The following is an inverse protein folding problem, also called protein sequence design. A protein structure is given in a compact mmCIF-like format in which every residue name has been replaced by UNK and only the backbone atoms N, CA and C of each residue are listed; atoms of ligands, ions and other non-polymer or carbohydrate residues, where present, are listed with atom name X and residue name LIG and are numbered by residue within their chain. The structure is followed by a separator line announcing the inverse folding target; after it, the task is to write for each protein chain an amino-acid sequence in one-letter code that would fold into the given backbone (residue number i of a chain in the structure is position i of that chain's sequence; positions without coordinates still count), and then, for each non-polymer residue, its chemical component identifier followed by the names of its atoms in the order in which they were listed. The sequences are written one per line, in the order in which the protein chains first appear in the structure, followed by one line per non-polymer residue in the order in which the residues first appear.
data_IF_915886257378
#
_entry.id   IF_915886257378
#
_cell.length_a   1.000
_cell.length_b   1.000
_cell.length_c   1.000
_cell.angle_alpha   90.00
_cell.angle_beta   90.00
_cell.angle_gamma   90.00
#
_symmetry.space_group_name_H-M   'P 1'
#
loop_
_entity.id
_entity.type
_entity.pdbx_description
1 polymer ?
#
# COMPACT_ATOMS: atom_id res chain seq x y z
N UNK A 1 -21.28 -14.43 -27.21
CA UNK A 1 -21.13 -13.03 -26.09
C UNK A 1 -19.80 -12.87 -25.79
N UNK A 2 -19.97 -11.75 -25.31
CA UNK A 2 -18.60 -10.93 -25.00
C UNK A 2 -17.81 -10.98 -24.00
N UNK A 3 -16.59 -11.79 -24.03
CA UNK A 3 -15.23 -12.42 -22.97
C UNK A 3 -15.39 -11.03 -21.84
N UNK A 4 -15.53 -10.05 -22.31
CA UNK A 4 -14.98 -8.24 -21.04
C UNK A 4 -15.88 -9.02 -20.05
N UNK A 5 -16.53 -9.94 -19.52
CA UNK A 5 -16.98 -9.81 -17.94
C UNK A 5 -17.01 -10.97 -17.27
N UNK A 6 -16.03 -11.70 -17.66
CA UNK A 6 -15.48 -13.14 -17.25
C UNK A 6 -14.71 -13.09 -16.16
N UNK A 7 -14.97 -12.91 -14.70
CA UNK A 7 -14.32 -13.05 -13.37
C UNK A 7 -13.10 -13.53 -13.81
N UNK A 8 -12.84 -14.83 -14.10
CA UNK A 8 -12.02 -15.21 -14.91
C UNK A 8 -11.03 -15.36 -15.83
N UNK A 9 -11.24 -14.46 -16.44
CA UNK A 9 -10.36 -13.92 -17.34
C UNK A 9 -9.32 -12.11 -16.78
N UNK A 10 -9.67 -12.17 -15.94
CA UNK A 10 -9.07 -10.99 -15.23
C UNK A 10 -8.67 -11.17 -13.68
N UNK A 11 -7.64 -10.06 -13.43
CA UNK A 11 -6.99 -9.88 -12.20
C UNK A 11 -6.66 -8.34 -12.22
N UNK A 12 -7.60 -8.09 -10.55
CA UNK A 12 -7.77 -6.37 -10.26
C UNK A 12 -6.12 -6.39 -9.32
N UNK A 13 -5.42 -5.57 -9.74
CA UNK A 13 -4.61 -5.01 -8.88
C UNK A 13 -4.14 -4.08 -8.20
N UNK A 14 -4.40 -3.20 -6.94
CA UNK A 14 -4.39 -2.07 -6.36
C UNK A 14 -3.27 -2.47 -5.64
N UNK A 15 -2.67 -1.24 -5.44
CA UNK A 15 -1.84 -0.41 -4.34
C UNK A 15 -2.48 0.13 -3.27
N UNK A 16 -2.23 0.21 -1.69
CA UNK A 16 -2.71 0.44 -0.88
C UNK A 16 -3.24 1.65 -0.23
N UNK A 17 -2.34 2.27 -0.22
CA UNK A 17 -2.22 3.35 0.32
C UNK A 17 -2.83 4.42 -0.74
N UNK A 18 -3.40 5.36 -0.09
CA UNK A 18 -4.55 6.46 -0.86
C UNK A 18 -4.84 6.29 -2.18
N UNK A 19 -5.61 4.23 -2.00
CA UNK A 19 -6.08 3.91 -3.22
C UNK A 19 -7.25 3.20 -2.44
N UNK A 20 -7.10 2.01 -1.38
CA UNK A 20 -8.13 1.27 -0.80
C UNK A 20 -7.85 2.05 0.75
N UNK A 21 -6.90 2.40 0.83
CA UNK A 21 -6.85 2.66 2.72
C UNK A 21 -6.46 3.81 2.52
N UNK A 22 -6.81 4.46 4.12
CA UNK A 22 -6.51 6.12 3.55
C UNK A 22 -5.99 5.90 5.28
N UNK A 23 -4.86 6.81 5.71
CA UNK A 23 -4.50 7.05 7.21
C UNK A 23 -5.15 8.56 7.71
N UNK A 24 -5.76 8.26 8.96
CA UNK A 24 -6.15 9.35 9.40
C UNK A 24 -5.77 10.94 10.08
N UNK A 25 -5.31 11.61 9.58
CA UNK A 25 -3.85 12.31 9.24
C UNK A 25 -4.18 12.90 11.22
N UNK A 26 -5.41 13.56 11.53
CA UNK A 26 -5.89 14.24 12.48
C UNK A 26 -5.37 13.62 13.90
N UNK A 27 -5.43 11.83 13.66
CA UNK A 27 -5.51 11.34 15.04
C UNK A 27 -4.27 10.87 14.97
N UNK A 28 -3.24 10.73 13.83
CA UNK A 28 -1.42 10.56 13.82
C UNK A 28 -1.32 11.51 14.51
N UNK A 29 -1.37 13.27 13.49
CA UNK A 29 -0.56 14.06 14.20
C UNK A 29 -0.75 14.57 15.39
N UNK A 30 -1.95 14.26 16.20
CA UNK A 30 -2.07 14.52 18.13
C UNK A 30 -1.19 13.12 18.50
N UNK A 31 -1.53 12.43 18.10
CA UNK A 31 -0.59 11.32 18.94
C UNK A 31 1.39 11.95 18.75
N UNK A 32 1.37 12.30 17.22
CA UNK A 32 3.07 13.07 16.51
C UNK A 32 3.03 14.08 17.39
N UNK A 33 2.21 14.76 17.72
CA UNK A 33 2.45 16.44 18.58
C UNK A 33 2.59 16.11 20.02
N UNK A 34 2.19 14.94 20.77
CA UNK A 34 2.14 14.87 21.95
C UNK A 34 3.23 14.22 22.44
N UNK A 35 3.76 13.32 21.48
CA UNK A 35 4.85 12.49 21.79
C UNK A 35 5.71 13.21 21.54
N UNK A 36 5.61 14.06 20.09
CA UNK A 36 7.38 14.77 19.57
C UNK A 36 7.17 16.08 19.07
N UNK A 37 6.75 17.09 19.82
CA UNK A 37 6.39 18.32 19.81
C UNK A 37 7.68 19.23 19.01
N UNK A 38 9.15 18.68 19.07
CA UNK A 38 10.03 19.27 18.66
C UNK A 38 10.58 18.56 17.05
N UNK A 39 10.13 17.10 16.86
CA UNK A 39 10.61 16.27 15.97
C UNK A 39 9.47 16.07 15.20
N UNK A 40 8.49 16.81 15.07
CA UNK A 40 7.23 16.36 13.93
C UNK A 40 7.33 17.18 12.32
N UNK A 41 8.45 17.77 12.41
CA UNK A 41 8.74 18.14 10.88
C UNK A 41 9.58 17.16 10.48
N UNK A 42 10.33 16.95 11.15
CA UNK A 42 11.04 15.46 10.81
C UNK A 42 10.47 13.91 10.78
N UNK A 43 9.19 13.66 11.44
CA UNK A 43 8.50 12.88 11.36
C UNK A 43 7.64 13.00 9.63
N UNK A 44 7.03 13.76 9.93
CA UNK A 44 6.24 14.02 8.00
C UNK A 44 7.03 14.01 7.01
N UNK A 45 8.74 14.55 7.44
CA UNK A 45 9.41 14.25 6.64
C UNK A 45 9.79 12.66 5.78
N UNK A 46 9.66 11.73 6.73
CA UNK A 46 9.61 10.92 6.29
C UNK A 46 9.08 9.58 5.42
N UNK A 47 7.77 10.74 5.80
CA UNK A 47 6.40 9.72 5.03
C UNK A 47 6.09 10.36 3.47
N UNK A 48 7.03 11.49 3.52
CA UNK A 48 6.37 12.04 1.65
C UNK A 48 7.26 12.11 0.74
N UNK A 49 7.63 11.77 -0.09
CA UNK A 49 8.12 12.15 -1.91
C UNK A 49 8.43 13.84 -1.67
N UNK A 50 7.41 14.97 -0.86
CA UNK A 50 7.54 15.89 -1.19
C UNK A 50 8.96 16.24 0.14
N UNK A 51 9.18 15.65 0.73
CA UNK A 51 10.34 15.82 1.79
C UNK A 51 11.79 16.19 0.82
N UNK A 52 12.12 15.37 -0.81
CA UNK A 52 13.29 15.74 -1.30
C UNK A 52 13.23 17.39 -1.79
N UNK A 53 12.28 18.06 -2.02
CA UNK A 53 12.20 19.03 -2.49
C UNK A 53 12.54 19.95 -1.35
N UNK A 54 12.20 20.18 -0.52
CA UNK A 54 12.18 21.54 0.50
C UNK A 54 13.65 20.96 1.28
N UNK A 55 14.25 19.96 1.71
CA UNK A 55 15.52 19.82 2.64
C UNK A 55 16.48 19.24 2.30
N UNK A 56 16.37 18.88 0.34
CA UNK A 56 17.71 19.15 -0.68
C UNK A 56 18.16 17.90 -0.71
N UNK A 57 18.22 17.22 -1.92
CA UNK A 57 18.30 16.24 -2.43
C UNK A 57 19.89 15.61 -1.80
N UNK A 58 20.66 15.98 -0.81
CA UNK A 58 21.82 15.49 0.32
C UNK A 58 21.64 15.09 1.18
N UNK A 59 20.68 14.99 2.14
CA UNK A 59 20.22 14.28 3.40
C UNK A 59 19.53 12.39 2.29
N UNK A 60 18.70 13.03 1.48
CA UNK A 60 18.19 11.65 0.74
C UNK A 60 19.22 11.00 -0.32
N UNK A 61 20.43 11.88 -0.73
CA UNK A 61 21.11 10.65 -1.96
C UNK A 61 22.24 9.91 -0.43
N UNK A 62 22.11 10.37 0.81
CA UNK A 62 22.56 9.35 1.70
C UNK A 62 22.09 8.16 2.21
N UNK A 63 20.24 8.25 2.12
CA UNK A 63 18.54 7.74 2.25
C UNK A 63 18.62 6.90 1.00
N UNK A 64 19.13 7.24 -0.24
CA UNK A 64 18.72 6.63 -1.33
C UNK A 64 20.32 6.34 -2.51
N UNK A 65 21.29 5.78 -1.40
CA UNK A 65 22.08 5.13 -1.91
C UNK A 65 21.11 3.64 -2.68
N UNK A 66 21.56 3.31 -4.15
CA UNK A 66 20.59 2.10 -4.23
C UNK A 66 20.99 0.76 -3.40
N UNK A 67 21.70 0.83 -2.46
CA UNK A 67 22.64 -0.39 -1.23
C UNK A 67 21.49 -0.30 0.22
N UNK A 68 20.64 0.39 0.21
CA UNK A 68 20.42 0.93 1.75
C UNK A 68 18.87 0.31 2.15
N UNK A 69 18.00 1.59 1.16
CA UNK A 69 16.57 1.28 1.76
C UNK A 69 15.61 1.01 -0.02
N UNK A 70 14.65 0.03 0.46
CA UNK A 70 13.73 0.25 -0.43
C UNK A 70 12.26 1.08 0.39
N UNK A 71 11.61 1.41 -0.74
CA UNK A 71 10.29 1.91 0.38
C UNK A 71 9.38 1.63 0.84
N UNK A 72 8.61 2.06 2.14
CA UNK A 72 7.76 1.37 3.20
C UNK A 72 8.50 2.61 4.29
N UNK A 73 7.71 2.82 5.56
CA UNK A 73 7.72 3.52 6.65
C UNK A 73 8.48 2.63 7.55
N UNK A 74 8.88 1.64 8.19
CA UNK A 74 9.09 1.15 8.92
C UNK A 74 10.90 0.93 8.58
N UNK A 75 11.13 0.45 6.99
CA UNK A 75 12.51 0.25 6.67
C UNK A 75 13.23 2.14 6.53
N UNK A 76 12.24 2.73 6.18
CA UNK A 76 12.43 4.15 6.53
C UNK A 76 12.76 4.47 7.61
N UNK A 77 12.22 4.24 8.36
CA UNK A 77 12.25 5.11 10.14
C UNK A 77 14.07 4.31 10.83
N UNK A 78 13.97 2.77 10.27
CA UNK A 78 15.03 2.21 10.89
C UNK A 78 15.93 2.88 10.21
N UNK A 79 16.21 2.91 8.96
CA UNK A 79 17.62 3.10 8.47
C UNK A 79 18.05 4.41 8.83
N UNK A 80 16.63 5.23 9.47
CA UNK A 80 16.78 6.67 9.65
C UNK A 80 17.72 6.77 11.04
N UNK A 81 16.94 5.75 12.35
CA UNK A 81 17.54 5.61 13.43
C UNK A 81 18.86 5.37 12.93
N UNK A 82 19.48 4.19 12.38
CA UNK A 82 20.73 3.43 12.68
C UNK A 82 21.39 4.52 11.96
N UNK A 83 21.42 5.38 10.50
CA UNK A 83 22.71 5.54 10.40
C UNK A 83 22.26 7.13 10.23
N UNK A 84 21.44 7.98 10.49
CA UNK A 84 21.08 9.61 10.49
C UNK A 84 21.00 9.83 11.73
N UNK A 85 19.98 9.42 12.13
CA UNK A 85 20.12 10.04 14.14
C UNK A 85 19.63 9.16 15.01
N UNK A 86 20.93 9.13 15.45
CA UNK A 86 21.36 7.79 16.26
C UNK A 86 21.02 8.34 17.88
N UNK A 87 19.75 9.79 17.76
CA UNK A 87 19.54 9.68 19.26
C UNK A 87 18.58 8.80 19.72
N UNK A 88 19.10 8.12 20.91
CA UNK A 88 18.31 7.25 21.63
C UNK A 88 16.96 7.89 22.36
N UNK A 89 16.63 8.77 22.32
CA UNK A 89 15.10 8.97 22.26
C UNK A 89 14.57 9.04 21.42
N UNK A 90 14.87 9.45 20.56
CA UNK A 90 14.19 9.59 18.70
C UNK A 90 14.18 7.99 18.29
N UNK A 91 15.09 7.42 18.78
CA UNK A 91 14.89 5.59 18.50
C UNK A 91 13.83 4.83 19.76
N UNK A 92 14.09 5.41 20.50
CA UNK A 92 13.21 4.99 21.33
C UNK A 92 11.74 5.06 20.72
N UNK A 93 11.71 6.08 20.36
CA UNK A 93 10.00 6.36 20.13
C UNK A 93 9.31 5.69 18.50
N UNK A 94 10.28 5.26 17.39
CA UNK A 94 9.80 4.64 16.29
C UNK A 94 9.07 3.64 16.36
N UNK A 95 9.74 2.68 17.33
CA UNK A 95 8.01 1.56 17.22
C UNK A 95 6.85 2.35 17.42
N UNK A 96 6.71 2.79 18.65
CA UNK A 96 5.39 3.39 18.76
C UNK A 96 4.36 4.51 17.72
N UNK A 97 5.74 5.01 16.76
CA UNK A 97 5.10 5.91 15.96
C UNK A 97 4.70 5.08 14.65
N UNK A 98 5.43 3.84 13.83
CA UNK A 98 4.80 3.10 13.08
C UNK A 98 3.56 2.29 13.57
N UNK A 99 2.75 1.67 14.81
CA UNK A 99 2.53 1.23 14.87
C UNK A 99 1.07 2.60 15.06
N UNK A 100 1.05 3.89 15.76
CA UNK A 100 0.33 4.64 15.57
C UNK A 100 -0.36 5.36 14.05
N UNK A 101 0.61 4.93 13.45
CA UNK A 101 0.31 5.37 12.05
C UNK A 101 -0.78 4.46 11.61
N UNK A 102 -0.52 3.46 11.38
CA UNK A 102 -0.90 2.25 11.00
C UNK A 102 -2.41 1.65 11.97
N UNK A 103 -2.33 2.17 13.13
CA UNK A 103 -3.69 1.68 14.21
C UNK A 103 -4.59 3.15 13.84
N UNK A 104 -4.46 3.42 13.09
CA UNK A 104 -5.39 4.66 12.20
C UNK A 104 -5.85 4.40 10.95
N UNK A 105 -5.38 3.69 10.50
CA UNK A 105 -5.50 2.96 9.35
C UNK A 105 -7.07 2.98 9.03
N UNK A 106 -7.43 3.36 7.62
CA UNK A 106 -8.65 2.87 7.60
C UNK A 106 -9.30 2.81 6.01
N UNK A 107 -10.22 1.80 5.53
CA UNK A 107 -11.06 1.69 4.35
C UNK A 107 -11.27 3.23 3.77
N UNK A 108 -10.62 3.47 2.34
CA UNK A 108 -11.55 4.54 1.74
C UNK A 108 -12.96 3.90 1.84
N UNK A 109 -14.07 5.35 2.01
CA UNK A 109 -14.99 5.39 2.00
C UNK A 109 -15.65 4.43 0.88
N UNK A 110 -16.17 2.92 0.43
CA UNK A 110 -16.76 2.07 -0.15
C UNK A 110 -16.04 1.39 -0.45
N UNK A 111 -14.29 1.29 -0.22
CA UNK A 111 -13.36 0.34 -0.66
C UNK A 111 -13.69 -0.90 -0.09
N UNK A 112 -14.31 -1.05 1.01
CA UNK A 112 -14.83 -2.43 2.01
C UNK A 112 -15.50 -3.44 0.85
N UNK A 113 -16.77 -2.67 0.23
CA UNK A 113 -17.69 -2.95 -0.12
C UNK A 113 -17.56 -3.37 -1.38
N UNK A 114 -16.62 -2.36 -2.27
CA UNK A 114 -16.11 -3.08 -3.50
C UNK A 114 -15.62 -4.44 -3.62
N UNK A 115 -14.53 -3.98 -2.53
CA UNK A 115 -13.55 -5.44 -2.44
C UNK A 115 -14.25 -6.85 -2.27
N UNK A 116 -14.91 -7.04 -1.01
CA UNK A 116 -15.95 -7.97 -0.73
C UNK A 116 -17.29 -8.20 -2.20
N UNK A 117 -17.77 -7.19 -2.98
CA UNK A 117 -18.30 -7.72 -4.41
C UNK A 117 -17.71 -8.13 -4.90
N UNK A 118 -15.98 -8.09 -5.23
CA UNK A 118 -15.38 -8.29 -6.25
C UNK A 118 -14.73 -9.76 -5.91
N UNK A 119 -14.75 -10.18 -4.91
CA UNK A 119 -13.96 -11.35 -4.69
C UNK A 119 -15.43 -12.39 -4.32
N UNK A 120 -16.69 -11.66 -3.92
CA UNK A 120 -17.90 -12.54 -3.87
C UNK A 120 -18.11 -12.98 -5.44
N UNK A 121 -18.07 -12.16 -6.74
CA UNK A 121 -18.21 -12.44 -7.86
C UNK A 121 -16.65 -13.23 -8.70
N UNK A 122 -15.83 -13.61 -7.92
CA UNK A 122 -14.66 -14.88 -8.53
C UNK A 122 -13.71 -13.57 -8.80
N UNK A 123 -13.50 -12.10 -8.95
CA UNK A 123 -12.30 -11.83 -9.41
C UNK A 123 -10.73 -11.69 -8.79
N UNK A 124 -9.84 -12.25 -9.09
CA UNK A 124 -8.62 -12.33 -8.65
C UNK A 124 -8.06 -11.09 -8.26
N UNK A 125 -7.66 -10.85 -7.09
CA UNK A 125 -7.73 -9.60 -6.21
C UNK A 125 -6.28 -9.62 -5.91
N UNK A 126 -5.49 -8.75 -6.00
CA UNK A 126 -3.53 -8.59 -6.20
C UNK A 126 -3.34 -7.19 -5.00
N UNK A 127 -2.63 -7.37 -4.31
CA UNK A 127 -1.63 -6.07 -3.71
C UNK A 127 -0.32 -5.77 -4.32
N UNK A 128 -0.21 -4.84 -4.70
CA UNK A 128 0.92 -4.42 -5.43
C UNK A 128 1.51 -2.98 -4.65
N UNK A 129 2.26 -2.77 -3.63
CA UNK A 129 2.42 -1.72 -2.83
C UNK A 129 3.69 -1.49 -2.50
N UNK A 130 4.20 -0.25 -2.34
CA UNK A 130 5.40 0.15 -1.94
C UNK A 130 5.49 -0.08 -0.89
N UNK A 131 4.57 -0.48 0.47
CA UNK A 131 4.74 -0.46 1.80
C UNK A 131 5.66 -1.76 2.35
N UNK A 132 6.42 -1.66 2.90
CA UNK A 132 7.19 -2.55 3.53
C UNK A 132 6.60 -3.50 4.45
N UNK A 133 7.14 -5.20 4.49
CA UNK A 133 6.61 -6.36 5.02
C UNK A 133 5.88 -5.83 6.29
N UNK A 134 6.64 -5.18 7.15
CA UNK A 134 6.52 -4.61 8.68
C UNK A 134 5.42 -4.09 8.89
N UNK A 135 5.50 -2.72 8.37
CA UNK A 135 4.36 -1.75 7.54
C UNK A 135 2.71 -2.53 7.61
N UNK A 136 3.12 -3.40 6.07
CA UNK A 136 2.05 -4.01 5.78
C UNK A 136 1.64 -4.70 7.33
N UNK A 137 2.52 -6.01 7.51
CA UNK A 137 1.84 -6.68 8.96
C UNK A 137 0.92 -5.70 9.67
N UNK A 138 1.46 -4.82 10.26
CA UNK A 138 0.64 -3.80 11.13
C UNK A 138 -0.60 -3.39 10.50
N UNK A 139 -0.53 -3.05 9.46
CA UNK A 139 -1.94 -2.46 8.36
C UNK A 139 -2.93 -3.88 8.55
N UNK A 140 -2.16 -5.23 8.33
CA UNK A 140 -3.22 -5.87 7.60
C UNK A 140 -3.63 -6.16 9.29
N UNK A 141 -3.21 -6.41 10.69
CA UNK A 141 -3.54 -6.71 11.72
C UNK A 141 -4.54 -5.71 12.39
N UNK A 142 -3.89 -4.71 12.44
CA UNK A 142 -5.47 -3.10 12.74
C UNK A 142 -6.35 -2.58 11.69
N UNK A 143 -6.33 -3.61 10.53
CA UNK A 143 -7.39 -3.45 9.45
C UNK A 143 -8.33 -4.60 10.06
N UNK A 144 -7.83 -5.55 10.04
CA UNK A 144 -8.54 -6.93 10.12
C UNK A 144 -9.32 -7.18 11.81
N UNK A 145 -8.50 -6.44 12.76
CA UNK A 145 -9.49 -6.58 13.97
C UNK A 145 -10.89 -5.35 13.56
N UNK A 146 -10.64 -4.54 13.26
CA UNK A 146 -11.62 -3.39 12.43
C UNK A 146 -12.94 -3.90 11.57
N UNK A 147 -12.24 -4.70 10.67
CA UNK A 147 -13.42 -5.51 9.32
C UNK A 147 -13.03 -6.61 9.62
N UNK A 148 -13.04 -7.52 10.83
CA UNK A 148 -13.46 -8.85 10.60
C UNK A 148 -12.64 -9.56 10.12
N UNK A 149 -11.28 -9.59 9.69
CA UNK A 149 -10.19 -10.05 8.73
C UNK A 149 -10.58 -10.07 7.75
N UNK A 150 -11.06 -8.96 6.92
CA UNK A 150 -11.90 -8.55 5.67
C UNK A 150 -10.56 -8.24 4.63
N UNK A 151 -9.34 -7.25 5.67
CA UNK A 151 -8.35 -6.73 4.81
C UNK A 151 -7.50 -8.09 3.98
N UNK A 152 -6.69 -8.98 4.72
CA UNK A 152 -6.19 -9.90 4.32
C UNK A 152 -7.06 -11.31 3.73
N UNK A 153 -8.79 -11.37 3.42
CA UNK A 153 -9.02 -12.26 2.87
C UNK A 153 -9.45 -12.17 1.78
N UNK A 154 -9.15 -10.71 1.00
CA UNK A 154 -9.89 -10.50 -0.51
C UNK A 154 -8.49 -10.77 -1.07
N UNK A 155 -6.95 -10.48 -1.04
CA UNK A 155 -6.15 -10.64 -1.81
C UNK A 155 -5.97 -11.87 -1.99
N UNK A 156 -5.81 -12.71 -3.38
CA UNK A 156 -5.30 -13.81 -3.95
C UNK A 156 -3.46 -13.85 -3.68
N UNK A 157 -3.07 -12.71 -3.98
CA UNK A 157 -1.51 -12.56 -3.35
C UNK A 157 -1.21 -11.61 -2.68
N UNK A 158 -0.37 -10.84 -2.26
CA UNK A 158 0.10 -9.34 -2.04
C UNK A 158 1.65 -9.63 -2.55
N UNK A 159 1.83 -8.37 -2.61
CA UNK A 159 3.68 -8.07 -3.09
C UNK A 159 3.78 -6.05 -2.58
N UNK A 160 5.19 -6.83 -1.27
CA UNK A 160 5.49 -5.82 -0.44
C UNK A 160 6.51 -5.17 -0.86
N UNK A 161 7.10 -4.31 -0.41
CA UNK A 161 9.01 -3.73 -0.80
C UNK A 161 9.48 -5.15 0.61
N UNK A 162 10.51 -5.31 0.34
CA UNK A 162 11.62 -5.72 1.19
C UNK A 162 13.17 -5.26 0.67
N UNK A 163 13.90 -5.01 2.24
CA UNK A 163 15.06 -4.63 2.03
C UNK A 163 15.98 -5.84 1.46
N UNK A 164 17.16 -5.66 0.71
CA UNK A 164 17.83 -6.34 -0.25
C UNK A 164 18.87 -7.82 0.95
N UNK A 165 19.02 -8.45 0.38
CA UNK A 165 20.09 -8.74 1.64
C UNK A 165 21.22 -8.55 2.04
N UNK A 166 21.63 -7.51 0.93
CA UNK A 166 22.99 -6.66 1.46
C UNK A 166 22.72 -5.79 2.76
N UNK A 167 21.59 -5.10 2.21
CA UNK A 167 21.19 -3.88 3.12
C UNK A 167 20.85 -4.82 4.37
N UNK A 168 20.20 -5.78 4.70
CA UNK A 168 19.76 -6.04 6.19
C UNK A 168 21.50 -6.34 6.75
N UNK A 169 22.06 -7.05 5.94
CA UNK A 169 23.66 -7.58 6.67
C UNK A 169 24.29 -6.21 7.28
N UNK A 170 24.19 -5.35 6.67
CA UNK A 170 24.76 -3.88 7.02
C UNK A 170 24.17 -3.27 8.05
N UNK A 171 22.63 -3.57 7.99
CA UNK A 171 21.80 -3.08 9.31
C UNK A 171 22.56 -3.98 10.72
N UNK A 172 22.30 -5.18 9.98
CA UNK A 172 22.77 -6.01 11.47
C UNK A 172 24.11 -5.82 11.65
N UNK A 173 25.04 -5.30 11.31
CA UNK A 173 26.15 -4.83 11.57
C UNK A 173 26.38 -3.46 12.29
N UNK A 174 25.96 -2.59 11.77
CA UNK A 174 25.25 -0.99 12.27
C UNK A 174 24.62 -1.84 13.90
N UNK A 175 23.66 -2.13 14.14
CA UNK A 175 23.13 -2.74 15.09
C UNK A 175 23.97 -3.06 16.26
N UNK A 176 24.99 -3.99 15.80
CA UNK A 176 26.14 -4.37 17.00
C UNK A 176 26.95 -3.56 16.71
N UNK A 177 27.18 -2.53 16.22
CA UNK A 177 28.29 -1.53 16.34
C UNK A 177 28.28 -0.51 17.38
N UNK A 178 26.80 -0.70 17.61
CA UNK A 178 26.10 0.49 18.99
C UNK A 178 25.62 -0.19 19.88
N UNK A 179 26.49 0.45 21.09
CA UNK A 179 26.25 -0.20 22.15
C UNK A 179 25.36 0.10 22.88
N UNK A 180 24.50 1.29 22.64
CA UNK A 180 23.30 1.64 23.41
C UNK A 180 21.87 2.35 22.69
N UNK A 181 21.40 0.94 21.70
CA UNK A 181 20.42 0.96 21.34
C UNK A 181 18.99 0.89 21.87
N UNK A 182 17.77 1.62 21.95
CA UNK A 182 16.54 1.02 22.90
C UNK A 182 15.99 -0.57 22.42
N UNK A 183 15.82 -1.40 23.71
CA UNK A 183 15.98 -2.52 23.14
C UNK A 183 14.35 -2.57 21.90
N UNK A 184 13.11 -1.82 21.87
CA UNK A 184 12.12 -1.96 21.48
C UNK A 184 12.43 -2.01 19.78
N UNK A 185 13.60 -0.78 19.85
CA UNK A 185 13.75 -0.33 18.48
C UNK A 185 14.71 -1.44 17.78
N UNK A 186 15.60 -2.09 18.20
CA UNK A 186 16.17 -3.16 18.43
C UNK A 186 15.56 -4.78 17.48
N UNK A 187 14.09 -4.69 19.18
CA UNK A 187 13.17 -5.55 18.29
C UNK A 187 12.75 -5.45 16.96
N UNK A 188 12.31 -4.12 16.45
CA UNK A 188 12.10 -3.54 15.24
C UNK A 188 12.74 -3.68 14.36
N UNK A 189 13.69 -3.20 14.48
CA UNK A 189 14.88 -3.75 13.10
C UNK A 189 15.15 -5.18 12.94
N UNK A 190 15.60 -5.82 14.27
CA UNK A 190 15.34 -7.65 13.88
C UNK A 190 14.53 -7.86 12.88
N UNK A 191 13.08 -7.30 13.64
CA UNK A 191 11.92 -7.97 12.37
C UNK A 191 11.77 -7.66 11.30
N UNK A 192 12.65 -6.55 11.02
CA UNK A 192 12.67 -6.44 9.54
C UNK A 192 13.86 -7.12 8.99
N UNK A 193 14.64 -7.31 9.35
CA UNK A 193 15.84 -7.85 9.22
C UNK A 193 15.93 -9.53 9.03
N UNK A 194 14.89 -10.28 9.99
CA UNK A 194 14.47 -11.32 9.72
C UNK A 194 12.98 -11.82 9.18
N UNK A 195 12.57 -10.96 8.58
CA UNK A 195 11.26 -11.14 8.17
C UNK A 195 11.34 -11.95 6.73
N UNK A 196 10.71 -12.78 6.73
CA UNK A 196 10.61 -13.57 5.51
C UNK A 196 9.00 -14.15 4.41
N UNK A 197 8.92 -14.11 3.70
CA UNK A 197 7.26 -14.02 2.87
C UNK A 197 6.51 -14.79 3.47
N UNK A 198 5.51 -14.54 3.78
CA UNK A 198 4.61 -15.23 4.49
C UNK A 198 3.81 -16.07 3.49
N UNK A 199 4.19 -17.14 3.19
CA UNK A 199 3.60 -18.29 2.44
C UNK A 199 1.63 -18.86 3.13
N UNK A 200 1.61 -18.76 4.07
CA UNK A 200 0.41 -19.26 4.47
C UNK A 200 -0.35 -17.71 4.12
N UNK A 201 -0.20 -16.66 4.18
CA UNK A 201 -1.17 -15.52 3.77
C UNK A 201 -0.68 -14.74 2.32
N UNK A 202 0.14 -15.91 1.47
CA UNK A 202 0.04 -15.51 0.22
C UNK A 202 0.89 -14.03 0.12
N UNK A 203 1.81 -13.64 1.09
CA UNK A 203 2.41 -12.48 1.27
C UNK A 203 4.03 -12.59 0.50
N UNK A 204 4.54 -11.72 -0.61
CA UNK A 204 5.77 -11.59 -1.80
C UNK A 204 6.42 -10.82 -0.95
N UNK A 205 7.73 -10.36 -1.50
CA UNK A 205 8.62 -10.16 -1.23
C UNK A 205 9.43 -9.45 -2.79
N UNK A 206 9.09 -7.98 -2.78
CA UNK A 206 10.23 -7.52 -4.22
C UNK A 206 11.36 -6.97 -3.62
N UNK A 207 11.86 -8.01 -3.10
CA UNK A 207 13.47 -7.71 -2.66
C UNK A 207 14.21 -6.69 -3.38
N UNK A 208 14.52 -5.41 -2.66
CA UNK A 208 15.56 -4.27 -3.33
C UNK A 208 14.94 -3.17 -4.74
N UNK A 209 13.03 -3.66 -4.90
CA UNK A 209 12.69 -2.97 -5.77
C UNK A 209 11.19 -2.29 -5.17
N UNK A 210 11.00 -1.16 -5.39
CA UNK A 210 9.82 -0.47 -5.48
C UNK A 210 8.91 0.13 -6.72
N UNK A 211 8.09 0.24 -6.74
CA UNK A 211 7.05 0.92 -7.99
C UNK A 211 8.12 2.75 -8.16
N UNK A 212 8.39 3.13 -9.29
CA UNK A 212 7.92 2.72 -10.20
C UNK A 212 9.21 1.60 -11.10
N UNK A 213 10.00 1.01 -10.67
CA UNK A 213 11.19 0.53 -11.06
C UNK A 213 10.87 -0.65 -12.05
N UNK A 214 11.57 -0.87 -13.22
CA UNK A 214 10.98 -2.06 -13.84
C UNK A 214 10.85 -3.60 -13.43
N UNK A 215 12.15 -3.53 -12.39
CA UNK A 215 12.12 -5.00 -11.32
C UNK A 215 10.59 -5.52 -10.63
N UNK A 216 10.38 -4.54 -10.32
CA UNK A 216 9.14 -4.46 -9.50
C UNK A 216 8.10 -5.21 -9.87
N UNK A 217 8.06 -4.64 -11.34
CA UNK A 217 6.73 -4.76 -12.22
C UNK A 217 7.00 -6.41 -13.04
N UNK A 218 8.36 -6.83 -13.28
CA UNK A 218 8.69 -8.10 -13.81
C UNK A 218 8.63 -9.05 -12.30
N UNK A 219 8.87 -8.36 -11.06
CA UNK A 219 8.38 -9.59 -9.75
C UNK A 219 7.80 -9.57 -10.13
N UNK A 220 6.00 -8.71 -9.86
CA UNK A 220 4.55 -8.35 -10.02
C UNK A 220 4.17 -9.67 -11.37
N UNK A 221 4.61 -9.63 -12.52
CA UNK A 221 4.39 -10.64 -13.51
C UNK A 221 4.91 -11.98 -13.08
N UNK A 222 5.60 -12.24 -12.66
CA UNK A 222 6.38 -13.65 -11.89
C UNK A 222 5.49 -14.31 -10.85
N UNK A 223 5.19 -13.34 -10.14
CA UNK A 223 3.86 -13.84 -9.09
C UNK A 223 2.72 -13.83 -9.43
N UNK A 224 2.19 -13.28 -10.30
CA UNK A 224 1.04 -13.66 -11.27
C UNK A 224 0.88 -14.93 -11.46
N UNK A 225 1.94 -15.41 -12.80
CA UNK A 225 2.22 -16.91 -13.20
C UNK A 225 2.34 -17.53 -12.20
N UNK A 226 2.41 -17.66 -10.99
CA UNK A 226 3.13 -18.81 -10.07
C UNK A 226 1.72 -19.35 -9.76
N UNK A 227 0.69 -18.17 -9.95
CA UNK A 227 -0.74 -18.24 -9.45
C UNK A 227 -1.66 -18.77 -10.38
N UNK A 228 -0.77 -19.31 -11.66
CA UNK A 228 -1.76 -19.19 -12.86
C UNK A 228 -2.65 -18.36 -12.99
N UNK A 229 -1.89 -16.87 -13.27
CA UNK A 229 -2.76 -15.69 -13.37
C UNK A 229 -1.95 -15.39 -14.72
N UNK A 230 -1.08 -15.67 -15.44
CA UNK A 230 -0.38 -15.49 -16.61
C UNK A 230 -1.20 -14.94 -18.00
N UNK A 231 -2.13 -15.73 -17.94
CA UNK A 231 -2.92 -15.64 -19.33
C UNK A 231 -4.38 -14.46 -19.35
N UNK A 232 -4.14 -14.10 -17.94
CA UNK A 232 -5.21 -12.78 -17.56
C UNK A 232 -4.91 -11.43 -18.15
N UNK A 233 -5.84 -10.55 -18.38
CA UNK A 233 -5.84 -9.40 -18.09
C UNK A 233 -5.92 -8.80 -17.04
N UNK A 234 -4.83 -7.70 -17.10
CA UNK A 234 -4.37 -7.15 -15.52
C UNK A 234 -4.79 -5.49 -15.79
N UNK A 235 -5.72 -5.11 -14.55
CA UNK A 235 -5.97 -4.14 -14.38
C UNK A 235 -4.96 -3.41 -12.99
N UNK A 236 -4.46 -2.33 -13.14
CA UNK A 236 -4.02 -1.76 -11.92
C UNK A 236 -4.44 -0.46 -11.84
N UNK A 237 -5.09 -0.16 -10.48
CA UNK A 237 -5.46 0.78 -9.90
C UNK A 237 -4.17 1.60 -8.59
N UNK A 238 -3.84 2.61 -9.10
CA UNK A 238 -2.62 3.17 -8.50
C UNK A 238 -2.93 5.22 -8.09
N UNK A 239 -2.22 5.73 -7.07
CA UNK A 239 -2.52 6.87 -6.29
C UNK A 239 -1.68 8.05 -7.80
N UNK A 240 -0.88 7.20 -8.15
CA UNK A 240 0.38 8.27 -9.02
C UNK A 240 0.52 7.95 -9.99
N UNK A 241 0.43 8.61 -10.95
CA UNK A 241 0.79 8.64 -12.53
C UNK A 241 1.62 7.82 -12.92
N UNK A 242 3.13 8.29 -12.43
CA UNK A 242 4.53 7.76 -12.87
C UNK A 242 4.24 5.76 -12.46
N UNK A 243 3.76 5.35 -11.92
CA UNK A 243 3.63 3.89 -11.65
C UNK A 243 2.66 3.31 -12.64
N UNK A 244 1.57 4.43 -13.27
CA UNK A 244 0.85 3.45 -14.19
C UNK A 244 1.28 3.58 -15.63
N UNK A 245 1.95 5.01 -15.44
CA UNK A 245 2.69 4.83 -17.18
C UNK A 245 3.70 3.32 -16.73
N UNK A 246 4.27 3.02 -15.73
CA UNK A 246 5.21 2.05 -16.00
C UNK A 246 4.62 0.62 -16.59
N UNK A 247 3.40 0.27 -15.58
CA UNK A 247 2.68 -0.82 -15.79
C UNK A 247 1.98 -1.05 -17.09
N UNK A 248 1.60 0.22 -17.86
CA UNK A 248 1.04 0.33 -19.07
C UNK A 248 2.54 -0.40 -19.67
N UNK A 249 3.06 0.20 -19.80
CA UNK A 249 5.04 -1.08 -20.74
C UNK A 249 4.85 -2.10 -20.13
N UNK A 250 4.60 -2.51 -19.53
CA UNK A 250 4.57 -4.10 -19.18
C UNK A 250 3.09 -4.48 -19.38
N UNK A 251 2.53 -4.00 -20.23
CA UNK A 251 1.31 -4.88 -20.47
C UNK A 251 -0.34 -4.92 -19.68
N UNK A 252 0.11 -3.81 -18.73
CA UNK A 252 -1.08 -3.79 -17.99
C UNK A 252 -1.74 -2.47 -17.89
N UNK A 253 -3.04 -2.82 -18.21
CA UNK A 253 -3.97 -1.42 -18.08
C UNK A 253 -4.09 -1.42 -16.68
N UNK A 254 -4.49 0.23 -17.10
CA UNK A 254 -3.65 1.23 -15.80
C UNK A 254 -4.47 2.24 -15.63
N UNK A 255 -5.50 2.70 -14.32
CA UNK A 255 -5.75 3.64 -14.03
C UNK A 255 -5.25 4.64 -12.97
N UNK A 256 -5.30 5.90 -12.94
CA UNK A 256 -5.35 6.89 -11.60
C UNK A 256 -5.93 6.88 -10.62
N UNK A 257 -6.23 6.77 -9.53
CA UNK A 257 -7.26 7.11 -8.64
C UNK A 257 -6.92 8.03 -7.75
N UNK A 258 -8.07 8.84 -7.41
CA UNK A 258 -7.71 9.86 -5.93
C UNK A 258 -8.90 8.78 -4.92
N UNK A 259 -10.12 8.51 -5.89
CA UNK A 259 -11.15 8.09 -4.40
C UNK A 259 -11.23 6.64 -5.42
N UNK A 260 -12.87 5.72 -4.07
CA UNK A 260 -13.14 5.17 -4.81
C UNK A 260 -14.08 4.95 -6.09
N UNK A 261 -14.86 6.17 -6.17
CA UNK A 261 -15.57 6.20 -7.57
C UNK A 261 -14.30 6.44 -8.72
N UNK A 262 -13.63 6.99 -8.68
CA UNK A 262 -12.42 6.70 -9.68
C UNK A 262 -12.29 5.40 -10.04
N UNK A 263 -12.11 4.44 -8.68
CA UNK A 263 -11.60 2.61 -9.25
C UNK A 263 -13.02 2.29 -10.06
N UNK A 264 -14.28 2.77 -9.12
CA UNK A 264 -15.39 2.02 -9.90
C UNK A 264 -15.52 2.81 -11.40
N UNK A 265 -15.06 3.45 -11.77
CA UNK A 265 -15.17 4.26 -13.31
C UNK A 265 -14.29 3.61 -14.00
N UNK A 266 -13.53 3.07 -13.58
CA UNK A 266 -11.85 2.20 -14.40
C UNK A 266 -12.81 0.64 -14.50
N UNK A 267 -13.44 0.05 -13.75
CA UNK A 267 -13.58 -1.19 -13.36
C UNK A 267 -15.38 -1.21 -14.94
N UNK A 268 -15.72 0.01 -14.12
CA UNK A 268 -17.02 0.05 -15.68
C UNK A 268 -16.10 0.17 -16.83
N UNK A 269 -15.45 1.16 -17.37
CA UNK A 269 -14.47 1.01 -18.66
C UNK A 269 -14.19 -0.68 -18.98
N UNK A 270 -13.62 -1.13 -18.14
CA UNK A 270 -12.32 -2.37 -18.34
C UNK A 270 -13.54 -3.50 -18.08
N UNK A 271 -15.27 -3.02 -18.47
CA UNK A 271 -16.40 -4.12 -18.51
C UNK A 271 -16.20 -4.94 -17.26
N UNK A 272 -15.20 -4.79 -16.48
CA UNK A 272 -15.91 -5.43 -15.38
C UNK A 272 -16.59 -5.33 -14.35
N UNK A 273 -17.56 -4.36 -14.65
CA UNK A 273 -18.47 -3.82 -13.96
C UNK A 273 -19.80 -3.16 -14.78
N UNK A 274 -21.07 -3.29 -14.68
CA UNK A 274 -21.81 -2.57 -15.61
C UNK A 274 -23.26 -2.22 -14.62
N UNK A 275 -23.53 -1.25 -14.82
CA UNK A 275 -24.63 -0.27 -13.41
C UNK A 275 -25.79 -0.92 -13.91
N UNK A 276 -25.98 -1.88 -14.77
CA UNK A 276 -27.87 -2.07 -14.84
C UNK A 276 -27.71 -3.59 -14.01
N UNK A 277 -26.42 -4.53 -14.79
CA UNK A 277 -26.20 -5.94 -13.72
C UNK A 277 -25.88 -5.80 -12.22
N UNK A 278 -24.87 -4.92 -11.70
CA UNK A 278 -24.67 -4.96 -10.35
C UNK A 278 -25.16 -3.71 -9.52
N UNK A 279 -26.33 -3.18 -9.73
CA UNK A 279 -26.83 -2.28 -9.43
C UNK A 279 -26.83 -2.25 -7.83
N UNK A 280 -27.25 -3.54 -7.16
CA UNK A 280 -27.38 -3.21 -6.03
C UNK A 280 -25.63 -2.80 -5.02
N UNK A 281 -24.49 -3.19 -5.86
CA UNK A 281 -23.47 -2.74 -5.45
C UNK A 281 -23.69 -1.21 -5.47
N UNK A 282 -23.94 -0.09 -6.37
CA UNK A 282 -23.86 0.52 -7.24
C UNK A 282 -25.02 1.48 -5.70
N UNK A 283 -26.14 0.76 -5.57
CA UNK A 283 -26.87 1.48 -4.50
C UNK A 283 -26.28 1.52 -3.07
N UNK A 284 -25.16 0.56 -3.27
CA UNK A 284 -24.92 0.46 -1.34
C UNK A 284 -23.34 1.35 -2.01
N UNK A 285 -22.97 1.77 -2.31
CA UNK A 285 -21.91 2.14 -2.40
C UNK A 285 -22.28 4.18 -3.13
N UNK A 286 -23.29 4.31 -3.25
CA UNK A 286 -23.98 5.78 -2.73
C UNK A 286 -24.57 5.59 -1.83
N UNK A 287 -25.21 5.25 -1.01
CA UNK A 287 -25.63 5.19 0.37
C UNK A 287 -24.50 5.48 0.88
N UNK A 288 -23.39 5.29 0.41
CA UNK A 288 -21.88 5.26 1.51
C UNK A 288 -21.31 6.23 1.54
N UNK A 289 -21.88 6.92 0.61
CA UNK A 289 -21.42 8.54 -0.38
C UNK A 289 -19.92 8.06 -1.28
N UNK A 290 -19.92 7.12 -1.77
CA UNK A 290 -18.60 7.03 -2.93
C UNK A 290 -18.65 8.12 -3.99
N UNK A 291 -20.04 8.18 -5.00
CA UNK A 291 -20.51 9.18 -5.28
C UNK A 291 -20.46 10.97 -5.25
N UNK A 292 -20.39 10.93 -3.83
CA UNK A 292 -20.76 12.33 -3.55
C UNK A 292 -22.18 12.48 -3.72
N UNK A 293 -22.54 13.80 -3.07
CA UNK A 293 -23.95 14.24 -3.57
C UNK A 293 -24.02 14.87 -4.76
N UNK A 294 -23.49 13.63 -5.48
CA UNK A 294 -24.27 14.33 -7.17
C UNK A 294 -25.93 13.90 -7.20
N UNK A 295 -26.45 14.58 -7.03
CA UNK A 295 -27.97 14.98 -6.99
C UNK A 295 -28.70 13.39 -7.63
N UNK A 296 -29.72 13.10 -6.97
CA UNK A 296 -30.67 12.03 -7.57
C UNK A 296 -31.35 12.72 -8.95
N UNK A 297 -31.02 13.62 -9.40
CA UNK A 297 -31.97 14.00 -10.95
C UNK A 297 -31.66 13.33 -12.28
N UNK A 298 -30.44 12.64 -12.66
CA UNK A 298 -30.23 12.20 -13.55
C UNK A 298 -31.42 10.74 -13.87
N UNK A 299 -31.33 10.05 -12.97
CA UNK A 299 -32.14 9.09 -12.91
C UNK A 299 -33.58 8.19 -13.03
N UNK A 300 -34.09 10.13 -13.46
CA UNK A 300 -35.46 9.89 -13.25
C UNK A 300 -36.15 10.34 -15.09
N UNK A 301 -35.18 10.89 -16.19
CA UNK A 301 -35.42 11.07 -17.37
C UNK A 301 -34.45 9.50 -18.11
N UNK A 302 -35.11 8.53 -17.90
CA UNK A 302 -35.42 8.16 -18.88
C UNK A 302 -36.50 7.19 -18.46
N UNK A 303 -37.76 7.47 -18.70
CA UNK A 303 -38.66 7.37 -19.22
C UNK A 303 -39.99 8.42 -19.33
N UNK A 304 -40.35 8.97 -20.08
CA UNK A 304 -41.37 8.83 -20.51
C UNK A 304 -41.49 9.60 -21.90
#
# INVERSE_FOLDING_TARGET
MSLKNDPQQQVIIFDLDDTLIQVNLKAYLSIAWKAFPRNIGTLMFLKSSRAKDKYGNKRFKAIKTDEFSPGGAATSFAFYGLYVNNDYHFQQLIPELLKAVWDNAVFMTGANTLLAYLKQKGYAIVYATNKDYTSYKHVAESMDAKYKNAFSMYPTCTLVTHPTKISLQKWKEQMNNQSNLPEEFKQLVNQIIEAKPDQQNNVYFADGFEKPQEEYYTRLISLLDSHNLADKEYIFFDDKPVNIEKAKQKNIKGHVVKNVADIVKGLEKEGVLDPNNDRELYEQLEKEGVFGFIKKVSRYFIKS
#
